data_IF_679792409912
#
_entry.id   IF_679792409912
#
_cell.length_a   1.000
_cell.length_b   1.000
_cell.length_c   1.000
_cell.angle_alpha   90.00
_cell.angle_beta   90.00
_cell.angle_gamma   90.00
#
_symmetry.space_group_name_H-M   'P 1'
#
loop_
_entity.id
_entity.type
_entity.pdbx_description
1 polymer ?
#
# COMPACT_ATOMS: atom_id res chain seq x y z
N UNK A 1 22.83 20.06 15.00
CA UNK A 1 22.04 19.74 13.59
C UNK A 1 20.62 19.15 13.69
N UNK A 2 19.51 20.11 13.64
CA UNK A 2 18.24 19.63 13.17
C UNK A 2 18.03 18.52 11.91
N UNK A 3 18.22 17.36 11.45
CA UNK A 3 17.29 17.73 10.01
C UNK A 3 16.28 18.25 9.96
N UNK A 4 15.89 18.40 8.96
CA UNK A 4 14.31 18.88 8.87
C UNK A 4 13.85 18.04 8.48
N UNK A 5 12.61 17.08 9.64
CA UNK A 5 11.87 16.60 9.63
C UNK A 5 10.56 16.79 8.52
N UNK A 6 11.46 16.66 6.61
CA UNK A 6 10.03 16.96 5.85
C UNK A 6 9.75 15.26 4.74
N UNK A 7 9.92 14.50 6.02
CA UNK A 7 9.02 13.67 5.53
C UNK A 7 7.43 14.14 5.88
N UNK A 8 6.69 13.21 4.56
CA UNK A 8 5.44 13.35 4.99
C UNK A 8 4.73 12.66 5.87
N UNK A 9 3.69 12.69 6.28
CA UNK A 9 3.37 12.18 7.48
C UNK A 9 2.90 10.35 6.71
N UNK A 10 3.29 8.80 7.76
CA UNK A 10 3.35 8.03 6.83
C UNK A 10 1.69 7.59 6.33
N UNK A 11 2.08 7.21 4.91
CA UNK A 11 0.77 6.49 4.70
C UNK A 11 0.81 5.00 5.02
N UNK A 12 -1.24 5.44 4.87
CA UNK A 12 -1.74 3.33 4.56
C UNK A 12 -2.57 3.57 3.94
N UNK A 13 -3.28 2.69 3.03
CA UNK A 13 -4.24 2.17 2.54
C UNK A 13 -5.10 1.76 3.13
N UNK A 14 -6.14 2.66 2.35
CA UNK A 14 -7.79 2.47 2.85
C UNK A 14 -8.69 2.49 1.76
N UNK A 15 -9.71 1.39 2.13
CA UNK A 15 -10.78 1.06 1.03
C UNK A 15 -12.24 1.83 1.55
N UNK A 16 -12.67 2.30 0.43
CA UNK A 16 -14.17 2.93 0.65
C UNK A 16 -15.13 1.92 -0.05
N UNK A 17 -15.85 1.44 0.29
CA UNK A 17 -17.27 1.30 -0.25
C UNK A 17 -18.29 1.92 -0.29
N UNK A 18 -18.30 2.47 -1.53
CA UNK A 18 -19.31 3.66 -1.93
C UNK A 18 -20.84 3.06 -2.11
N UNK A 19 -21.32 1.96 -2.04
CA UNK A 19 -22.35 1.09 -1.82
C UNK A 19 -22.85 1.32 -0.31
N UNK A 20 -22.38 1.06 0.43
CA UNK A 20 -22.27 0.61 1.98
C UNK A 20 -21.62 1.72 2.84
N UNK A 21 -21.18 2.68 2.65
CA UNK A 21 -20.97 3.90 3.28
C UNK A 21 -19.91 3.66 4.09
N UNK A 22 -19.21 2.60 3.60
CA UNK A 22 -17.69 1.60 4.50
C UNK A 22 -16.39 2.01 4.24
N UNK A 23 -15.72 2.75 5.54
CA UNK A 23 -14.61 3.02 4.97
C UNK A 23 -14.11 1.81 6.50
N UNK A 24 -12.19 1.27 5.55
CA UNK A 24 -11.67 0.49 6.33
C UNK A 24 -10.56 0.98 6.03
N UNK A 25 -9.29 1.09 7.13
CA UNK A 25 -7.85 0.87 6.89
C UNK A 25 -7.23 -0.47 6.59
N UNK A 26 -6.88 -0.79 5.45
CA UNK A 26 -6.41 -1.76 5.08
C UNK A 26 -4.89 -1.94 5.46
N UNK A 27 -4.04 -1.31 5.54
CA UNK A 27 -2.34 -1.17 6.32
C UNK A 27 -2.09 -0.71 7.55
N UNK A 28 -1.04 -1.04 8.14
CA UNK A 28 -0.50 -0.21 9.11
C UNK A 28 1.00 -0.17 8.15
N UNK A 29 0.94 0.29 7.09
CA UNK A 29 2.53 0.25 6.39
C UNK A 29 3.56 1.40 6.53
N UNK A 30 3.16 2.86 6.84
CA UNK A 30 3.98 3.55 7.50
C UNK A 30 4.18 3.87 5.95
N UNK A 31 4.24 3.94 5.10
CA UNK A 31 4.88 4.04 3.73
C UNK A 31 5.03 5.28 3.10
N UNK A 32 5.58 5.88 2.67
CA UNK A 32 6.20 7.14 2.15
C UNK A 32 5.33 6.89 0.16
N UNK A 33 4.18 7.64 0.19
CA UNK A 33 3.43 7.67 -1.21
C UNK A 33 3.57 6.29 -1.69
N UNK A 34 2.52 5.25 -1.05
CA UNK A 34 2.42 4.01 -1.82
C UNK A 34 1.61 4.45 -2.98
N UNK A 35 2.49 3.53 -3.93
CA UNK A 35 1.47 3.41 -5.29
C UNK A 35 0.33 2.12 -5.19
N UNK A 36 -0.98 1.90 -5.56
CA UNK A 36 -1.79 0.58 -4.97
C UNK A 36 -1.89 0.39 -6.78
N UNK A 37 -2.33 -0.58 -6.61
CA UNK A 37 -3.26 -1.80 -7.74
C UNK A 37 -3.93 -2.62 -7.29
N UNK A 38 -4.89 -3.30 -7.58
CA UNK A 38 -5.56 -4.50 -7.48
C UNK A 38 -5.06 -5.41 -8.07
N UNK A 39 -4.58 -6.76 -7.81
CA UNK A 39 -4.51 -7.72 -8.93
C UNK A 39 -5.74 -8.17 -9.54
N UNK A 40 -5.60 -8.91 -10.97
CA UNK A 40 -6.80 -9.08 -11.77
C UNK A 40 -7.47 -9.89 -11.42
N UNK A 41 -7.47 -10.95 -10.19
CA UNK A 41 -8.26 -11.96 -9.45
C UNK A 41 -9.08 -11.02 -8.10
N UNK A 42 -8.74 -9.92 -8.04
CA UNK A 42 -9.04 -8.94 -6.76
C UNK A 42 -9.01 -9.47 -5.40
N UNK A 43 -7.93 -10.42 -5.67
CA UNK A 43 -7.77 -11.04 -4.31
C UNK A 43 -7.03 -10.02 -3.17
N UNK A 44 -5.69 -9.63 -3.87
CA UNK A 44 -5.12 -8.52 -3.62
C UNK A 44 -4.79 -7.45 -3.85
N UNK A 45 -4.22 -6.63 -3.29
CA UNK A 45 -3.80 -4.67 -3.42
C UNK A 45 -2.27 -4.97 -3.88
N UNK A 46 -1.21 -4.85 -4.65
CA UNK A 46 -0.32 -4.84 -4.42
C UNK A 46 -0.07 -3.42 -4.04
N UNK A 47 1.10 -2.85 -3.59
CA UNK A 47 1.90 -0.84 -3.85
C UNK A 47 3.85 -1.36 -3.81
N UNK A 48 3.67 -0.79 -4.44
CA UNK A 48 5.30 -0.16 -4.21
C UNK A 48 5.62 0.97 -4.00
N UNK A 49 6.26 0.87 -2.72
CA UNK A 49 6.55 2.02 -1.63
C UNK A 49 8.32 2.52 -2.19
N UNK A 50 9.05 3.41 -1.03
CA UNK A 50 10.23 3.48 -1.05
C UNK A 50 10.88 2.37 0.06
N UNK A 51 10.34 1.77 1.27
CA UNK A 51 10.81 0.44 1.74
C UNK A 51 10.81 -0.91 1.32
N UNK A 52 10.07 -0.87 0.19
CA UNK A 52 9.07 -2.54 -0.63
C UNK A 52 8.31 -2.36 -1.39
N UNK A 53 8.38 -3.40 -2.00
CA UNK A 53 6.93 -3.63 -2.50
C UNK A 53 5.88 -5.05 -1.53
N UNK A 54 4.12 -4.76 -1.51
CA UNK A 54 4.10 -5.14 -0.38
C UNK A 54 2.94 -5.78 -1.12
N UNK A 55 1.75 -6.81 -0.58
CA UNK A 55 0.87 -6.97 -1.08
C UNK A 55 -0.29 -7.49 0.12
N UNK A 56 -1.20 -6.53 0.12
CA UNK A 56 -2.61 -6.76 1.33
C UNK A 56 -3.57 -8.23 0.42
N UNK A 57 -3.73 -9.19 1.46
CA UNK A 57 -4.90 -10.45 1.77
C UNK A 57 -6.04 -9.75 1.34
N UNK A 58 -6.92 -9.46 0.78
CA UNK A 58 -8.30 -8.77 1.14
C UNK A 58 -9.21 -9.55 2.05
N UNK A 59 -8.79 -11.19 2.19
CA UNK A 59 -9.89 -12.22 2.61
C UNK A 59 -9.63 -11.74 3.75
N UNK A 60 -8.20 -12.28 4.51
CA UNK A 60 -7.52 -12.47 5.32
C UNK A 60 -7.07 -11.38 6.34
N UNK A 61 -6.80 -9.89 5.53
CA UNK A 61 -6.78 -8.68 6.22
C UNK A 61 -5.49 -8.90 6.34
N UNK A 62 -4.32 -9.06 5.60
CA UNK A 62 -2.89 -10.02 6.54
C UNK A 62 -2.19 -8.62 5.19
N UNK A 63 -1.13 -8.00 5.50
CA UNK A 63 -0.21 -7.12 5.24
C UNK A 63 0.96 -8.30 4.82
N UNK A 64 1.69 -8.67 3.69
CA UNK A 64 2.89 -9.09 3.28
C UNK A 64 4.19 -8.43 2.95
N UNK A 65 4.79 -8.12 2.85
CA UNK A 65 6.14 -7.76 2.69
C UNK A 65 6.70 -8.35 1.31
N UNK A 66 6.32 -8.52 0.03
CA UNK A 66 7.03 -9.02 -0.79
C UNK A 66 8.79 -8.87 -1.06
N UNK A 67 8.91 -7.75 -0.99
CA UNK A 67 10.39 -7.34 -0.72
C UNK A 67 10.86 -6.25 -0.05
N UNK A 68 12.06 -5.82 0.22
CA UNK A 68 12.54 -4.97 1.22
C UNK A 68 13.16 -4.01 0.04
N UNK A 69 13.61 -4.13 -1.31
CA UNK A 69 13.94 -3.64 -2.51
C UNK A 69 12.42 -2.68 -2.76
N UNK A 70 12.61 -1.32 -2.61
CA UNK A 70 11.49 -0.30 -3.15
C UNK A 70 12.14 0.41 -3.82
N UNK A 71 10.76 1.40 -4.58
CA UNK A 71 11.46 2.51 -5.69
C UNK A 71 10.50 3.34 -5.76
N UNK A 72 10.64 4.11 -6.86
CA UNK A 72 9.33 5.24 -7.29
C UNK A 72 9.24 4.64 -8.44
N UNK A 73 7.87 5.21 -8.53
CA UNK A 73 7.11 4.89 -10.21
C UNK A 73 5.91 4.41 -10.11
N UNK A 74 5.25 4.03 -10.97
CA UNK A 74 3.97 2.79 -11.17
C UNK A 74 4.22 1.42 -10.61
N UNK A 75 3.19 1.36 -10.43
CA UNK A 75 3.00 -0.21 -9.93
C UNK A 75 2.01 -1.12 -10.45
N UNK A 76 1.78 -2.19 -11.14
CA UNK A 76 1.26 -2.32 -11.69
C UNK A 76 1.63 -4.43 -11.57
N UNK A 77 0.28 -4.92 -12.08
CA UNK A 77 0.50 -6.70 -12.08
C UNK A 77 0.73 -7.21 -13.13
N UNK A 78 1.73 -8.27 -13.54
CA UNK A 78 1.96 -8.86 -14.30
C UNK A 78 0.96 -9.49 -15.16
N UNK A 79 0.56 -10.19 -16.43
CA UNK A 79 -0.51 -10.29 -17.11
C UNK A 79 0.16 -11.79 -17.18
#
# INVERSE_FOLDING_TARGET
>A
MESASAHGLPADLYQVDLNATKFERLTRAGADSPYPAFSPDEKYIGFLSEIGIFAVDRQQKNLIQVTNSGGYGGFDWGK
#
